data_IF_415523345742
#
_entry.id   IF_415523345742
#
_cell.length_a   1.000
_cell.length_b   1.000
_cell.length_c   1.000
_cell.angle_alpha   90.00
_cell.angle_beta   90.00
_cell.angle_gamma   90.00
#
_symmetry.space_group_name_H-M   'P 1'
#
loop_
_entity.id
_entity.type
_entity.pdbx_description
1 polymer ?
#
# COMPACT_ATOMS: atom_id res chain seq x y z
N UNK A 1 3.76 -21.39 41.72
CA UNK A 1 3.93 -20.35 41.12
C UNK A 1 4.46 -20.05 39.30
N UNK A 2 3.70 -19.66 38.65
CA UNK A 2 3.85 -19.81 37.35
C UNK A 2 4.22 -18.18 36.44
N UNK A 3 4.98 -17.39 37.41
CA UNK A 3 5.12 -16.37 37.17
C UNK A 3 6.61 -16.18 36.23
N UNK A 4 7.64 -16.85 36.05
CA UNK A 4 8.60 -17.00 35.21
C UNK A 4 8.65 -17.41 33.62
N UNK A 5 7.28 -17.36 32.62
CA UNK A 5 7.18 -17.36 31.66
C UNK A 5 6.39 -16.27 31.26
N UNK A 6 6.19 -15.19 32.08
CA UNK A 6 5.13 -13.55 31.36
C UNK A 6 6.67 -12.98 31.38
N UNK A 7 8.10 -13.26 32.12
CA UNK A 7 8.93 -12.17 32.46
C UNK A 7 9.99 -12.55 30.91
N UNK A 8 10.11 -13.80 30.42
CA UNK A 8 10.53 -13.76 29.07
C UNK A 8 10.05 -13.53 28.16
N UNK A 9 8.96 -12.65 27.81
CA UNK A 9 8.05 -12.28 26.69
C UNK A 9 8.16 -11.00 26.97
N UNK A 10 8.94 -9.92 27.63
CA UNK A 10 9.06 -8.62 28.08
C UNK A 10 10.24 -8.05 26.73
N UNK A 11 10.17 -7.45 26.15
CA UNK A 11 11.47 -6.50 25.25
C UNK A 11 12.45 -6.03 25.71
N UNK A 12 12.12 -5.80 27.17
CA UNK A 12 13.31 -5.36 27.59
C UNK A 12 14.14 -6.16 29.00
N UNK A 13 13.51 -7.46 29.34
CA UNK A 13 14.18 -8.50 30.12
C UNK A 13 15.75 -8.52 30.08
N UNK A 14 16.70 -7.87 28.97
CA UNK A 14 17.91 -8.31 29.04
C UNK A 14 18.29 -7.21 30.34
N UNK A 15 17.45 -5.95 30.16
CA UNK A 15 18.41 -5.22 30.90
C UNK A 15 18.07 -5.18 32.49
N UNK A 16 17.30 -6.12 32.42
CA UNK A 16 16.58 -6.44 34.13
C UNK A 16 17.97 -7.82 34.42
N UNK A 17 19.11 -8.28 33.66
CA UNK A 17 19.90 -8.71 34.20
C UNK A 17 19.26 -10.58 34.05
N UNK A 18 17.70 -10.75 33.88
CA UNK A 18 17.44 -12.28 34.03
C UNK A 18 17.90 -13.00 32.38
N UNK A 19 18.32 -14.29 32.21
CA UNK A 19 19.04 -14.75 31.19
C UNK A 19 18.32 -14.94 30.31
N UNK A 20 18.24 -14.56 29.08
CA UNK A 20 17.55 -14.70 27.86
C UNK A 20 17.29 -16.49 27.46
N UNK A 21 15.92 -16.92 27.31
CA UNK A 21 15.65 -18.15 26.70
C UNK A 21 16.79 -18.95 25.64
N UNK A 22 17.04 -17.86 25.11
CA UNK A 22 18.00 -18.18 23.62
C UNK A 22 19.15 -19.34 23.88
N UNK A 23 19.74 -19.07 25.71
CA UNK A 23 20.51 -20.45 26.42
C UNK A 23 20.21 -21.19 26.26
N UNK A 24 18.59 -21.76 26.44
CA UNK A 24 17.84 -23.02 26.40
C UNK A 24 17.06 -23.56 25.31
N UNK A 25 17.00 -22.69 24.04
CA UNK A 25 16.79 -23.50 22.88
C UNK A 25 17.13 -24.76 22.28
N UNK A 26 16.32 -25.65 21.30
CA UNK A 26 16.63 -26.83 20.95
C UNK A 26 17.65 -26.58 19.66
N UNK A 27 17.42 -25.36 19.65
CA UNK A 27 19.21 -25.24 18.13
C UNK A 27 20.56 -25.31 19.08
N UNK A 28 20.56 -25.61 20.19
CA UNK A 28 21.73 -26.03 20.66
C UNK A 28 21.93 -27.20 20.71
N UNK A 29 20.96 -28.34 20.81
CA UNK A 29 20.62 -29.75 20.52
C UNK A 29 20.95 -30.42 19.28
N UNK A 30 20.32 -29.28 18.30
CA UNK A 30 20.70 -29.96 16.92
C UNK A 30 21.61 -29.26 16.66
N UNK A 31 22.60 -28.53 16.97
CA UNK A 31 24.38 -28.32 16.95
C UNK A 31 25.00 -29.36 17.43
N UNK A 32 24.37 -30.24 18.68
CA UNK A 32 25.01 -31.07 19.60
C UNK A 32 25.19 -32.55 19.25
N UNK A 33 23.84 -32.93 17.93
CA UNK A 33 23.71 -34.20 16.90
C UNK A 33 24.88 -34.06 15.94
N UNK A 34 25.15 -33.00 15.60
CA UNK A 34 26.04 -33.26 14.34
C UNK A 34 27.03 -33.34 14.75
N UNK A 35 27.39 -33.38 15.66
CA UNK A 35 29.08 -33.23 16.62
C UNK A 35 29.32 -34.72 16.88
N UNK A 36 28.75 -35.77 16.89
CA UNK A 36 28.30 -37.19 17.57
C UNK A 36 28.67 -38.31 16.08
N UNK A 37 27.90 -37.76 15.27
CA UNK A 37 28.28 -38.47 13.91
C UNK A 37 29.85 -38.72 12.88
N UNK A 38 30.03 -37.11 13.29
CA UNK A 38 31.46 -36.84 13.02
C UNK A 38 33.18 -37.49 13.66
N UNK A 39 32.46 -38.15 14.74
CA UNK A 39 33.59 -38.43 15.46
C UNK A 39 34.15 -39.99 15.04
N UNK A 40 35.41 -40.42 14.99
CA UNK A 40 35.85 -41.56 15.10
C UNK A 40 35.52 -42.77 15.72
N UNK A 41 34.66 -43.59 15.29
CA UNK A 41 34.33 -45.23 16.28
C UNK A 41 35.25 -45.60 16.90
N UNK A 42 35.37 -46.65 17.74
CA UNK A 42 36.51 -47.41 18.49
C UNK A 42 36.62 -48.29 17.67
N UNK A 43 35.91 -48.71 16.78
CA UNK A 43 35.90 -49.72 16.20
C UNK A 43 36.28 -49.32 14.81
N UNK A 44 36.46 -48.46 14.05
CA UNK A 44 36.44 -48.14 12.61
C UNK A 44 38.37 -47.63 12.46
N UNK A 45 39.01 -48.36 11.56
CA UNK A 45 40.51 -47.81 10.66
C UNK A 45 40.61 -46.56 10.56
N UNK A 46 41.32 -46.14 10.39
CA UNK A 46 41.79 -44.31 9.76
C UNK A 46 41.44 -44.55 8.90
N UNK A 47 41.85 -44.83 7.86
CA UNK A 47 41.36 -45.41 6.15
C UNK A 47 39.60 -45.46 6.24
N UNK A 48 39.02 -46.23 7.14
CA UNK A 48 36.88 -46.19 7.34
C UNK A 48 36.40 -45.33 7.60
N UNK A 49 37.52 -44.39 8.30
CA UNK A 49 36.52 -42.97 9.01
C UNK A 49 36.84 -42.07 7.82
N UNK A 50 38.01 -41.76 6.70
CA UNK A 50 38.52 -40.88 5.80
C UNK A 50 37.04 -41.45 4.80
N UNK A 51 37.21 -42.66 4.73
CA UNK A 51 36.17 -42.83 3.54
C UNK A 51 34.43 -42.46 3.87
N UNK A 52 33.88 -42.39 4.73
CA UNK A 52 33.10 -42.51 5.52
C UNK A 52 32.72 -40.39 5.29
N UNK A 53 33.86 -39.91 5.53
CA UNK A 53 33.71 -38.28 6.33
C UNK A 53 33.66 -37.87 4.43
N UNK A 54 34.50 -38.08 3.41
CA UNK A 54 34.18 -38.15 2.52
C UNK A 54 33.29 -38.30 1.52
N UNK A 55 32.37 -39.19 1.89
CA UNK A 55 30.64 -39.75 1.59
C UNK A 55 29.88 -38.94 1.61
N UNK A 56 29.92 -38.57 3.11
CA UNK A 56 28.93 -37.12 3.96
C UNK A 56 29.28 -35.95 3.12
N UNK A 57 30.72 -35.53 2.85
CA UNK A 57 30.44 -34.26 2.72
C UNK A 57 29.92 -34.24 1.12
N UNK A 58 30.21 -35.40 0.22
CA UNK A 58 29.79 -35.37 -0.94
C UNK A 58 28.34 -35.53 -0.68
N UNK A 59 27.39 -35.92 -0.21
CA UNK A 59 26.16 -36.22 0.40
C UNK A 59 25.84 -34.37 0.18
N UNK A 60 26.79 -33.65 1.14
CA UNK A 60 26.06 -32.19 2.02
C UNK A 60 26.13 -31.11 0.95
N UNK A 61 26.88 -31.82 -0.30
CA UNK A 61 27.69 -30.82 -1.46
C UNK A 61 26.36 -31.09 -2.19
N UNK A 62 25.78 -32.31 -2.65
CA UNK A 62 24.58 -32.84 -3.60
C UNK A 62 23.91 -31.94 -2.88
N UNK A 63 23.85 -32.23 -1.70
CA UNK A 63 21.97 -31.41 -1.07
C UNK A 63 22.20 -29.92 -0.78
N UNK A 64 23.08 -29.34 -0.72
CA UNK A 64 23.47 -27.86 -0.84
C UNK A 64 22.99 -27.44 -2.17
N UNK A 65 23.44 -27.96 -3.38
CA UNK A 65 23.69 -27.85 -4.59
C UNK A 65 22.19 -28.30 -5.68
N UNK A 66 20.99 -28.89 -4.71
CA UNK A 66 20.07 -29.22 -5.02
C UNK A 66 18.98 -28.14 -4.64
N UNK A 67 19.28 -27.40 -3.18
CA UNK A 67 18.72 -26.74 -2.81
C UNK A 67 18.92 -25.53 -3.59
N UNK A 68 19.98 -25.22 -4.10
CA UNK A 68 20.36 -23.85 -4.36
C UNK A 68 19.74 -23.96 -6.22
N UNK A 69 19.86 -25.04 -6.57
CA UNK A 69 18.78 -25.61 -7.95
C UNK A 69 17.29 -25.07 -7.61
N UNK A 70 16.58 -25.24 -6.87
CA UNK A 70 15.33 -25.26 -6.12
C UNK A 70 15.01 -23.67 -6.23
N UNK A 71 15.88 -22.69 -5.06
CA UNK A 71 15.82 -21.70 -5.38
C UNK A 71 16.21 -20.69 -6.55
N UNK A 72 17.25 -20.83 -7.77
CA UNK A 72 17.53 -20.81 -8.67
C UNK A 72 15.96 -20.70 -9.83
N UNK A 73 14.88 -22.11 -9.62
CA UNK A 73 14.21 -22.47 -10.22
C UNK A 73 13.08 -21.33 -9.89
N UNK A 74 12.81 -21.17 -8.77
CA UNK A 74 11.53 -20.30 -8.13
C UNK A 74 12.14 -18.91 -7.82
N UNK A 75 13.39 -17.99 -8.00
CA UNK A 75 13.89 -17.25 -8.73
C UNK A 75 12.90 -16.76 -9.94
N UNK A 76 13.36 -17.48 -11.18
CA UNK A 76 13.32 -17.52 -12.50
C UNK A 76 12.07 -17.34 -12.20
N UNK A 77 10.73 -18.21 -11.59
CA UNK A 77 9.82 -18.03 -12.18
C UNK A 77 8.93 -16.52 -11.08
N UNK A 78 9.22 -16.14 -10.14
CA UNK A 78 9.30 -14.72 -9.68
C UNK A 78 9.54 -13.79 -10.78
N UNK A 79 10.67 -14.01 -11.28
CA UNK A 79 11.43 -12.59 -12.38
C UNK A 79 10.45 -12.51 -13.43
N UNK A 80 9.33 -14.20 -14.03
CA UNK A 80 8.74 -13.73 -15.07
C UNK A 80 7.65 -13.21 -14.91
N UNK A 81 7.05 -12.70 -13.70
CA UNK A 81 5.90 -12.30 -13.27
C UNK A 81 5.94 -10.77 -12.20
N UNK A 82 7.33 -10.60 -12.13
CA UNK A 82 7.07 -9.45 -11.09
C UNK A 82 7.74 -8.00 -11.66
N UNK A 83 7.15 -7.68 -12.62
CA UNK A 83 7.50 -5.77 -13.04
C UNK A 83 6.38 -5.29 -12.32
N UNK A 84 6.23 -5.44 -10.59
CA UNK A 84 5.39 -4.20 -10.48
C UNK A 84 5.81 -4.61 -8.12
N UNK A 85 6.49 -4.39 -7.52
CA UNK A 85 6.51 -3.29 -6.57
C UNK A 85 6.45 -3.96 -5.42
N UNK A 86 8.07 -4.54 -4.50
CA UNK A 86 7.96 -4.32 -3.24
C UNK A 86 7.26 -3.65 -2.46
N UNK A 87 6.82 -3.95 -1.33
CA UNK A 87 6.12 -3.50 -0.85
C UNK A 87 6.09 -4.46 0.23
N UNK A 88 6.85 -4.36 1.08
CA UNK A 88 6.99 -4.60 2.73
C UNK A 88 5.99 -4.11 3.29
N UNK A 89 5.18 -5.42 3.49
CA UNK A 89 3.55 -4.98 4.14
C UNK A 89 3.45 -6.15 5.61
N UNK A 90 4.14 -5.85 6.46
CA UNK A 90 4.05 -6.66 7.93
C UNK A 90 2.50 -7.10 7.84
N UNK A 91 2.18 -8.20 8.08
CA UNK A 91 0.90 -9.03 8.37
C UNK A 91 0.99 -10.21 8.85
N UNK A 92 1.38 -10.28 10.12
CA UNK A 92 1.72 -11.48 10.91
C UNK A 92 0.53 -11.84 11.43
N UNK A 93 -0.95 -12.27 10.73
CA UNK A 93 -1.52 -13.70 11.22
C UNK A 93 -2.55 -13.60 10.42
N UNK A 94 -2.36 -15.21 9.66
CA UNK A 94 -3.56 -16.23 9.72
C UNK A 94 -2.65 -17.55 9.41
N UNK A 95 -3.04 -18.27 10.59
CA UNK A 95 -2.42 -19.67 10.38
C UNK A 95 -3.72 -20.40 9.75
N UNK A 96 -4.18 -20.19 8.61
CA UNK A 96 -5.28 -21.32 7.94
C UNK A 96 -4.43 -22.15 7.17
N UNK A 97 -4.20 -23.79 7.79
CA UNK A 97 -3.85 -24.90 7.25
C UNK A 97 -3.72 -24.80 5.87
N UNK A 98 -3.34 -25.19 4.61
CA UNK A 98 -3.15 -25.66 3.62
C UNK A 98 -2.12 -24.63 2.17
N UNK A 99 -1.58 -25.27 1.35
CA UNK A 99 -1.24 -25.24 0.63
C UNK A 99 -2.24 -24.50 -0.76
N UNK A 100 -3.08 -24.46 -0.66
CA UNK A 100 -4.06 -23.91 -1.75
C UNK A 100 -4.95 -22.20 -0.88
N UNK A 101 -4.95 -22.25 0.53
CA UNK A 101 -5.25 -21.01 1.63
C UNK A 101 -4.74 -20.13 1.63
N UNK A 102 -3.25 -20.56 1.40
CA UNK A 102 -2.25 -19.38 1.42
C UNK A 102 -1.61 -18.67 -0.12
N UNK A 103 -2.15 -20.02 -1.72
CA UNK A 103 -2.49 -19.39 -2.95
C UNK A 103 -3.12 -18.38 -2.75
N UNK A 104 -4.62 -18.64 -2.46
CA UNK A 104 -6.18 -17.97 -1.91
C UNK A 104 -6.00 -16.63 -1.45
N UNK A 105 -4.62 -16.70 -0.41
CA UNK A 105 -4.89 -15.61 0.28
C UNK A 105 -4.00 -14.91 -0.32
N UNK A 106 -2.72 -14.69 -0.71
CA UNK A 106 -2.56 -14.03 -1.86
C UNK A 106 -2.90 -13.44 -3.18
N UNK A 107 -3.74 -14.21 -3.49
CA UNK A 107 -4.16 -13.49 -5.11
C UNK A 107 -4.93 -12.47 -4.08
N UNK A 108 -5.86 -12.84 -3.40
CA UNK A 108 -6.92 -11.83 -2.44
C UNK A 108 -5.95 -10.39 -2.87
N UNK A 109 -5.06 -10.92 -1.78
CA UNK A 109 -4.27 -9.65 -1.38
C UNK A 109 -3.52 -8.96 -3.18
N UNK A 110 -2.79 -9.91 -3.52
CA UNK A 110 -2.62 -9.04 -5.11
C UNK A 110 -3.66 -8.26 -5.70
N UNK A 111 -5.25 -8.72 -5.66
CA UNK A 111 -6.44 -8.36 -6.23
C UNK A 111 -6.26 -6.77 -5.51
N UNK A 112 -6.57 -7.28 -4.02
CA UNK A 112 -6.60 -5.63 -2.96
C UNK A 112 -5.82 -4.65 -3.53
N UNK A 113 -4.39 -5.23 -3.83
CA UNK A 113 -3.28 -3.84 -4.12
C UNK A 113 -3.68 -3.40 -5.50
N UNK A 114 -4.35 -4.62 -6.53
CA UNK A 114 -4.54 -3.74 -7.82
C UNK A 114 -5.77 -2.99 -7.57
N UNK A 115 -6.41 -3.52 -7.46
CA UNK A 115 -7.78 -2.55 -6.85
C UNK A 115 -7.51 -0.61 -5.93
N UNK A 116 -6.41 -1.27 -5.32
CA UNK A 116 -5.87 0.10 -4.43
C UNK A 116 -5.25 1.10 -5.54
N UNK A 117 -4.27 0.59 -6.10
CA UNK A 117 -3.53 1.19 -6.83
C UNK A 117 -3.76 1.98 -7.94
N UNK A 118 -5.53 1.55 -8.86
CA UNK A 118 -6.12 1.77 -9.69
C UNK A 118 -7.00 2.65 -9.08
N UNK A 119 -7.74 2.69 -7.79
CA UNK A 119 -8.76 3.88 -7.11
C UNK A 119 -7.89 5.02 -6.85
N UNK A 120 -6.26 5.24 -6.54
CA UNK A 120 -5.82 5.62 -5.77
C UNK A 120 -5.58 6.70 -7.06
N UNK A 121 -5.24 6.05 -8.39
CA UNK A 121 -4.88 6.80 -9.65
C UNK A 121 -6.22 7.42 -9.93
N UNK A 122 -7.48 7.03 -9.59
CA UNK A 122 -8.07 7.64 -10.02
C UNK A 122 -8.97 9.00 -9.33
N UNK A 123 -8.82 8.39 -7.81
CA UNK A 123 -8.92 9.78 -7.16
C UNK A 123 -8.22 11.22 -7.31
N UNK A 124 -6.71 10.99 -7.84
CA UNK A 124 -5.96 11.53 -8.14
C UNK A 124 -6.18 13.03 -9.37
N UNK A 125 -6.82 11.71 -10.12
CA UNK A 125 -7.13 11.90 -11.79
C UNK A 125 -8.66 12.55 -12.21
N UNK A 126 -9.51 12.86 -10.58
CA UNK A 126 -10.57 12.87 -10.89
C UNK A 126 -11.75 12.60 -11.44
N UNK A 127 -11.25 11.02 -11.86
CA UNK A 127 -11.94 9.91 -12.45
C UNK A 127 -12.24 8.76 -11.80
N UNK A 128 -13.30 9.16 -10.37
CA UNK A 128 -13.33 8.22 -9.37
C UNK A 128 -14.05 7.10 -9.84
N UNK A 129 -15.28 7.26 -10.31
CA UNK A 129 -16.10 6.54 -10.88
C UNK A 129 -15.76 5.44 -12.24
N UNK A 130 -14.84 5.78 -12.97
CA UNK A 130 -14.26 5.40 -13.94
C UNK A 130 -13.20 4.16 -13.28
N UNK A 131 -12.10 4.35 -12.45
CA UNK A 131 -11.20 4.15 -11.87
C UNK A 131 -12.23 3.31 -10.92
N UNK A 132 -13.34 2.86 -10.12
CA UNK A 132 -13.89 2.12 -9.43
C UNK A 132 -14.32 0.76 -10.46
N UNK A 133 -15.00 1.27 -11.83
CA UNK A 133 -15.47 0.22 -12.83
C UNK A 133 -14.74 -0.12 -13.06
N UNK A 134 -13.07 0.18 -13.47
CA UNK A 134 -12.17 -0.74 -14.13
C UNK A 134 -11.08 -1.81 -12.83
N UNK A 135 -11.32 -1.10 -11.22
CA UNK A 135 -10.92 -1.87 -10.36
C UNK A 135 -12.35 -2.80 -10.12
N UNK A 136 -13.21 -3.01 -10.26
CA UNK A 136 -14.33 -3.91 -9.91
C UNK A 136 -15.16 -5.07 -11.17
N UNK A 137 -15.14 -3.91 -12.13
CA UNK A 137 -16.00 -5.01 -13.28
C UNK A 137 -14.93 -5.07 -14.30
N UNK A 138 -13.53 -4.95 -14.31
CA UNK A 138 -12.74 -5.95 -15.32
C UNK A 138 -11.36 -6.13 -14.58
N UNK A 139 -11.00 -7.28 -15.22
CA UNK A 139 -9.80 -7.70 -14.83
C UNK A 139 -8.31 -7.35 -15.33
N UNK A 140 -8.34 -5.39 -16.22
CA UNK A 140 -7.19 -4.93 -16.38
C UNK A 140 -6.22 -5.13 -15.38
N UNK A 141 -4.81 -5.11 -15.96
CA UNK A 141 -3.58 -4.86 -14.87
C UNK A 141 -4.02 -3.25 -14.15
N UNK A 142 -3.12 -2.99 -13.30
CA UNK A 142 -3.07 -1.72 -12.57
C UNK A 142 -2.51 -0.79 -13.50
N UNK A 143 -1.32 -1.18 -14.46
CA UNK A 143 -0.71 -0.18 -15.07
C UNK A 143 -1.30 0.08 -16.32
N UNK A 144 -2.53 -1.36 -17.06
CA UNK A 144 -3.21 -0.76 -18.33
C UNK A 144 -4.70 0.21 -17.59
N UNK A 145 -5.04 -0.04 -16.59
CA UNK A 145 -6.01 0.86 -15.53
C UNK A 145 -5.77 2.32 -15.72
N UNK A 146 -4.45 2.42 -15.24
CA UNK A 146 -3.34 3.83 -14.74
C UNK A 146 -3.92 4.45 -15.93
N UNK A 147 -3.22 3.92 -17.07
CA UNK A 147 -2.81 4.44 -18.30
C UNK A 147 -4.24 4.80 -19.36
N UNK A 148 -4.69 4.23 -19.00
CA UNK A 148 -6.67 4.31 -19.77
C UNK A 148 -7.07 5.76 -18.76
N UNK A 149 -6.81 5.66 -17.22
CA UNK A 149 -7.16 6.93 -16.69
C UNK A 149 -6.65 8.10 -16.96
N UNK A 150 -5.11 8.32 -16.89
CA UNK A 150 -4.07 9.31 -17.83
C UNK A 150 -4.92 10.06 -19.00
N UNK A 151 -4.92 8.72 -19.89
CA UNK A 151 -5.93 9.31 -21.21
C UNK A 151 -7.32 10.58 -21.16
N UNK A 152 -7.37 8.81 -20.21
CA UNK A 152 -8.81 9.83 -20.43
C UNK A 152 -9.38 10.90 -19.54
N UNK A 153 -8.58 11.42 -18.73
CA UNK A 153 -7.95 13.11 -18.18
C UNK A 153 -7.44 13.60 -19.30
N UNK A 154 -6.83 13.49 -20.28
CA UNK A 154 -6.22 13.93 -20.74
C UNK A 154 -7.62 14.52 -22.34
N UNK A 155 -7.91 13.42 -22.93
CA UNK A 155 -9.34 13.79 -23.39
C UNK A 155 -10.46 13.90 -23.11
N UNK A 156 -10.69 14.78 -21.61
CA UNK A 156 -11.74 15.26 -20.80
C UNK A 156 -11.62 16.63 -21.60
N UNK A 157 -12.58 17.01 -22.37
CA UNK A 157 -13.04 18.52 -22.70
C UNK A 157 -13.17 19.26 -21.87
N UNK A 158 -12.37 20.69 -21.99
CA UNK A 158 -11.95 21.60 -21.11
C UNK A 158 -13.13 22.14 -20.85
N UNK A 159 -14.35 22.03 -20.75
CA UNK A 159 -15.75 22.08 -20.18
C UNK A 159 -16.36 21.15 -19.23
N UNK A 160 -16.05 21.38 -18.43
CA UNK A 160 -17.31 21.55 -16.81
C UNK A 160 -15.80 22.02 -15.58
N UNK A 161 -15.82 23.66 -16.40
CA UNK A 161 -15.73 24.27 -14.84
C UNK A 161 -16.80 24.15 -13.84
N UNK A 162 -16.20 23.45 -12.43
CA UNK A 162 -16.87 22.72 -11.29
C UNK A 162 -18.47 23.19 -11.41
N UNK A 163 -19.23 22.88 -11.96
CA UNK A 163 -20.92 23.31 -11.80
C UNK A 163 -20.94 24.32 -10.74
N UNK A 164 -20.91 25.58 -11.17
CA UNK A 164 -21.31 26.97 -10.78
C UNK A 164 -21.50 26.16 -9.01
N UNK A 165 -20.47 26.14 -8.18
CA UNK A 165 -20.78 25.74 -6.60
C UNK A 165 -21.90 26.74 -6.55
N UNK A 166 -23.19 26.61 -5.78
CA UNK A 166 -24.18 28.01 -5.21
C UNK A 166 -23.07 28.75 -4.62
N UNK A 167 -23.30 29.98 -4.74
CA UNK A 167 -22.19 30.98 -3.87
C UNK A 167 -22.60 30.57 -2.42
N UNK A 168 -21.65 30.59 -1.63
CA UNK A 168 -21.17 30.29 -0.21
C UNK A 168 -22.04 31.45 0.24
N UNK A 169 -22.15 31.32 1.69
CA UNK A 169 -23.08 32.20 2.50
C UNK A 169 -22.60 33.04 2.34
N UNK A 170 -20.93 33.09 2.70
CA UNK A 170 -20.07 34.18 3.28
C UNK A 170 -19.90 35.12 1.67
N UNK A 171 -19.90 34.07 0.42
CA UNK A 171 -20.00 35.16 -0.72
C UNK A 171 -20.96 36.00 -1.14
N UNK A 172 -22.29 35.43 -0.66
CA UNK A 172 -23.97 35.93 -0.71
C UNK A 172 -23.81 37.13 0.02
N UNK A 173 -22.97 37.45 1.44
CA UNK A 173 -23.26 38.46 2.10
C UNK A 173 -21.94 39.48 2.24
N UNK A 174 -20.80 39.12 1.78
CA UNK A 174 -20.06 40.29 1.04
C UNK A 174 -20.93 41.23 0.45
N UNK A 175 -21.70 40.72 -0.65
CA UNK A 175 -22.33 41.73 -1.49
C UNK A 175 -23.49 42.25 -0.78
N UNK A 176 -24.41 41.48 0.45
CA UNK A 176 -25.45 41.81 1.22
C UNK A 176 -24.91 43.56 1.85
N UNK A 177 -24.93 44.63 1.12
CA UNK A 177 -25.03 46.14 2.13
C UNK A 177 -26.40 46.07 3.34
N UNK A 178 -25.95 45.90 4.73
CA UNK A 178 -27.20 45.76 5.26
C UNK A 178 -27.51 47.18 5.54
N UNK A 179 -28.78 47.17 5.45
CA UNK A 179 -29.51 48.32 5.81
C UNK A 179 -29.44 49.23 6.92
N UNK A 180 -29.12 50.31 6.75
CA UNK A 180 -28.35 51.01 8.24
C UNK A 180 -30.47 52.24 8.57
N UNK A 181 -30.58 51.64 9.37
CA UNK A 181 -31.79 51.61 10.56
C UNK A 181 -31.64 53.28 11.19
N UNK A 182 -32.09 54.30 10.74
CA UNK A 182 -32.09 55.53 10.81
C UNK A 182 -31.66 56.60 9.71
N UNK A 183 -30.90 56.11 8.82
CA UNK A 183 -30.87 56.58 7.22
C UNK A 183 -31.93 57.34 6.59
N UNK A 184 -32.66 58.83 6.90
CA UNK A 184 -33.51 59.20 6.33
C UNK A 184 -32.81 59.25 5.07
N UNK A 185 -32.01 59.39 4.71
CA UNK A 185 -31.33 59.13 3.03
C UNK A 185 -31.92 57.71 2.41
N UNK A 186 -32.26 58.05 1.35
CA UNK A 186 -32.58 56.49 0.71
C UNK A 186 -31.61 55.98 0.64
N UNK A 187 -30.64 55.45 1.27
CA UNK A 187 -29.60 54.32 0.45
C UNK A 187 -29.11 54.35 -1.20
N UNK A 188 -28.51 55.14 -1.43
CA UNK A 188 -27.91 54.87 -2.48
C UNK A 188 -28.29 53.80 -3.31
N UNK A 189 -29.26 52.75 -3.58
CA UNK A 189 -29.61 51.70 -3.82
C UNK A 189 -28.62 52.00 -5.77
N UNK A 190 -27.94 51.05 -5.86
CA UNK A 190 -27.57 51.09 -7.61
C UNK A 190 -28.72 51.24 -8.17
N UNK A 191 -28.53 52.26 -9.61
CA UNK A 191 -29.56 53.04 -10.00
C UNK A 191 -30.28 51.71 -10.20
N UNK A 192 -31.45 51.70 -10.46
CA UNK A 192 -32.27 50.70 -10.99
C UNK A 192 -32.07 50.85 -12.18
N UNK A 193 -32.59 49.41 -13.12
CA UNK A 193 -32.21 49.37 -14.33
C UNK A 193 -33.35 50.30 -15.73
N UNK A 194 -34.31 50.45 -14.66
CA UNK A 194 -35.20 51.49 -15.17
C UNK A 194 -33.95 53.36 -15.34
N UNK A 195 -33.93 53.35 -13.83
CA UNK A 195 -32.87 54.65 -14.35
C UNK A 195 -31.46 54.93 -14.74
N UNK A 196 -31.01 53.57 -14.80
CA UNK A 196 -29.88 53.43 -16.10
C UNK A 196 -30.32 53.58 -17.50
N UNK A 197 -31.15 52.99 -18.06
CA UNK A 197 -31.81 53.09 -19.39
C UNK A 197 -32.25 54.70 -19.72
N UNK A 198 -33.34 55.05 -18.57
CA UNK A 198 -33.20 56.86 -18.64
C UNK A 198 -32.13 57.42 -18.78
N UNK A 199 -31.41 57.66 -18.15
CA UNK A 199 -29.64 58.11 -17.84
C UNK A 199 -29.17 57.99 -19.34
N UNK A 200 -28.80 56.53 -19.59
CA UNK A 200 -28.58 56.67 -21.02
C UNK A 200 -29.59 57.18 -21.84
N UNK A 201 -30.27 57.32 -22.20
CA UNK A 201 -31.56 57.77 -23.15
C UNK A 201 -31.16 59.34 -23.18
N UNK A 202 -30.43 60.04 -21.46
CA UNK A 202 -30.28 61.89 -21.50
C UNK A 202 -29.00 61.71 -21.88
N UNK A 203 -28.18 61.24 -22.14
CA UNK A 203 -26.95 60.85 -22.94
C UNK A 203 -27.09 60.70 -24.47
N UNK A 204 -27.74 59.82 -24.96
CA UNK A 204 -27.67 60.24 -26.45
C UNK A 204 -28.76 61.65 -27.35
N UNK A 205 -29.65 62.07 -25.83
CA UNK A 205 -30.80 63.54 -26.18
C UNK A 205 -29.46 64.41 -25.71
N UNK A 206 -27.76 64.29 -25.59
CA UNK A 206 -27.04 65.31 -25.30
C UNK A 206 -28.09 66.27 -23.75
N UNK A 207 -28.52 65.99 -23.06
CA UNK A 207 -28.89 66.39 -21.64
C UNK A 207 -27.80 65.70 -20.90
N UNK A 208 -26.94 66.73 -20.53
CA UNK A 208 -26.82 66.76 -19.54
C UNK A 208 -26.20 67.75 -18.91
#
# INVERSE_FOLDING_TARGET
MKLSKIASAMPFAHFLGLPSASASSPSAAARAEEDEDRKQREDESDDEYAKRMEEQDKKDEEARKAEQEEKDKEAKRAEENDDDVDAEADDKDDKEEGKRAGRAQGARQRERVRCAAIVAAGIKSGMVKQACAFAFDTNMSAAQAISALVVGAEDRPAAAAPTSRKPSLDERMSHARPANPGSSAPAAAEPSLADRIVAAGKLRRGEI
#
